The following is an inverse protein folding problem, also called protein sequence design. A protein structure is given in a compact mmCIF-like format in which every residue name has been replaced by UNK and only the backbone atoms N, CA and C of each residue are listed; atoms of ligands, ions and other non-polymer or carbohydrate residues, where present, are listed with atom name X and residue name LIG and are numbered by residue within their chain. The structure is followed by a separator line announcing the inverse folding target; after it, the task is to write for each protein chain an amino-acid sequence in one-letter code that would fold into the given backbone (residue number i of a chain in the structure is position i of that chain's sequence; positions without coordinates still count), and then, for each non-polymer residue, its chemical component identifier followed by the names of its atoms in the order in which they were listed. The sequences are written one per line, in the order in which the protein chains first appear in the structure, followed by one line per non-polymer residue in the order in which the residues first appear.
data_IF_607539089885
#
_entry.id   IF_607539089885
#
_cell.length_a   1.000
_cell.length_b   1.000
_cell.length_c   1.000
_cell.angle_alpha   90.00
_cell.angle_beta   90.00
_cell.angle_gamma   90.00
#
_symmetry.space_group_name_H-M   'P 1'
#
loop_
_entity.id
_entity.type
_entity.pdbx_description
1 polymer ?
#
# COMPACT_ATOMS: atom_id res chain seq x y z
N UNK A 1 25.29 32.53 2.28
CA UNK A 1 24.10 32.38 3.16
C UNK A 1 23.48 30.97 2.58
N UNK A 2 23.79 30.42 3.73
CA UNK A 2 22.68 28.77 3.09
C UNK A 2 22.09 28.22 4.13
N UNK A 3 21.32 27.47 3.94
CA UNK A 3 20.44 26.65 2.93
C UNK A 3 18.89 26.87 2.96
N UNK A 4 18.06 26.81 1.69
CA UNK A 4 16.77 26.96 1.27
C UNK A 4 16.61 25.44 1.42
N UNK A 5 16.24 25.25 2.31
CA UNK A 5 15.92 23.74 2.40
C UNK A 5 14.23 23.63 1.49
N UNK A 6 14.52 23.24 0.44
CA UNK A 6 13.34 23.13 -0.74
C UNK A 6 12.33 22.36 0.07
N UNK A 7 11.08 22.35 0.33
CA UNK A 7 10.00 22.19 1.30
C UNK A 7 10.12 20.41 0.28
N UNK A 8 9.68 19.06 0.57
CA UNK A 8 9.57 18.31 -0.29
C UNK A 8 8.08 18.09 -1.06
N UNK A 9 8.19 18.14 -2.24
CA UNK A 9 7.22 18.12 -2.76
C UNK A 9 5.57 17.77 -2.35
N UNK A 10 4.54 18.16 -2.68
CA UNK A 10 3.05 17.74 -2.78
C UNK A 10 2.73 16.23 -2.72
N UNK A 11 2.50 15.48 -1.35
CA UNK A 11 2.21 14.35 -1.14
C UNK A 11 1.51 14.06 -2.01
N UNK A 12 1.44 13.05 -2.80
CA UNK A 12 -0.07 12.73 -3.77
C UNK A 12 -0.71 11.69 -2.88
N UNK A 13 -2.17 12.60 -3.03
CA UNK A 13 -2.87 11.75 -2.72
C UNK A 13 -3.64 11.21 -2.63
N UNK A 14 -3.73 10.34 -1.61
CA UNK A 14 -4.10 8.57 -1.68
C UNK A 14 -2.91 8.05 -0.86
N UNK A 15 -1.53 8.33 -0.05
CA UNK A 15 -0.64 7.72 0.84
C UNK A 15 -1.57 7.84 2.10
N UNK A 16 -1.48 6.93 2.54
CA UNK A 16 -2.03 6.77 4.23
C UNK A 16 -0.55 7.63 5.26
N UNK A 17 -0.91 8.14 5.83
CA UNK A 17 0.03 8.67 6.90
C UNK A 17 0.82 7.60 7.74
N UNK A 18 0.40 6.85 7.86
CA UNK A 18 1.15 5.50 8.73
C UNK A 18 0.99 4.45 7.71
N UNK A 19 1.70 3.49 7.04
CA UNK A 19 2.00 2.46 6.45
C UNK A 19 2.33 1.80 7.45
N UNK A 20 1.80 0.82 8.09
CA UNK A 20 2.21 -0.35 8.85
C UNK A 20 2.76 -1.12 8.15
N UNK A 21 3.91 -1.30 8.24
CA UNK A 21 5.28 -1.95 6.81
C UNK A 21 5.96 -1.35 6.23
N UNK A 22 6.74 -1.84 5.46
CA UNK A 22 7.71 -1.10 4.27
C UNK A 22 7.09 -1.45 3.35
N UNK A 23 7.15 -0.50 2.27
CA UNK A 23 6.81 -0.52 1.11
C UNK A 23 7.62 -0.94 0.16
N UNK A 24 6.65 -2.53 -0.65
CA UNK A 24 7.19 -3.33 -1.47
C UNK A 24 6.97 -3.31 -2.56
N UNK A 25 7.45 -3.37 -3.85
CA UNK A 25 6.88 -3.61 -4.89
C UNK A 25 6.75 -5.21 -5.61
N UNK A 26 5.80 -5.36 -5.84
CA UNK A 26 5.40 -7.13 -6.18
C UNK A 26 4.48 -6.61 -7.56
N UNK A 27 4.89 -8.16 -8.58
CA UNK A 27 4.41 -8.50 -9.47
C UNK A 27 2.54 -9.29 -9.56
N UNK A 28 2.12 -8.89 -9.68
CA UNK A 28 0.75 -9.23 -9.35
C UNK A 28 0.11 -9.20 -10.63
N UNK A 29 -0.85 -10.58 -11.18
CA UNK A 29 -1.96 -10.64 -12.22
C UNK A 29 -2.92 -9.22 -12.08
N UNK A 30 -3.52 -9.31 -12.96
CA UNK A 30 -4.88 -8.07 -12.76
C UNK A 30 -6.10 -9.05 -11.80
N UNK A 31 -6.15 -10.01 -12.03
CA UNK A 31 -6.95 -10.81 -11.03
C UNK A 31 -6.71 -10.78 -9.73
N UNK A 32 -5.62 -11.09 -9.47
CA UNK A 32 -5.00 -10.88 -8.06
C UNK A 32 -5.17 -9.40 -7.47
N UNK A 33 -4.97 -8.55 -8.21
CA UNK A 33 -4.72 -7.23 -7.77
C UNK A 33 -6.71 -6.62 -7.49
N UNK A 34 -7.49 -6.89 -8.21
CA UNK A 34 -8.86 -7.35 -8.19
C UNK A 34 -9.73 -7.92 -6.91
N UNK A 35 -8.85 -9.14 -6.71
CA UNK A 35 -8.98 -9.54 -5.67
C UNK A 35 -8.77 -9.11 -3.94
N UNK A 36 -7.43 -9.02 -4.27
CA UNK A 36 -6.82 -7.61 -3.10
C UNK A 36 -7.87 -6.66 -2.73
N UNK A 37 -8.11 -6.07 -3.93
CA UNK A 37 -9.21 -4.49 -3.76
C UNK A 37 -10.32 -5.04 -3.38
N UNK A 38 -11.28 -6.07 -3.86
CA UNK A 38 -12.58 -6.56 -3.04
C UNK A 38 -12.09 -6.91 -1.21
N UNK A 39 -11.70 -7.83 -0.88
CA UNK A 39 -10.88 -7.75 0.18
C UNK A 39 -10.37 -6.58 1.08
N UNK A 40 -10.03 -6.22 0.62
CA UNK A 40 -9.17 -4.94 1.29
C UNK A 40 -10.74 -3.38 1.06
N UNK A 41 -11.94 -3.48 0.69
CA UNK A 41 -12.55 -2.49 0.50
C UNK A 41 -12.20 -1.37 -0.44
N UNK A 42 -11.68 -1.95 -1.13
CA UNK A 42 -10.74 -0.92 -2.06
C UNK A 42 -9.76 -0.61 -2.23
N UNK A 43 -9.05 -1.35 -0.94
CA UNK A 43 -7.17 -1.06 -0.38
C UNK A 43 -6.61 -2.05 -1.04
N UNK A 44 -5.77 -2.51 -1.85
CA UNK A 44 -4.68 -3.97 -2.50
C UNK A 44 -3.95 -3.89 -0.97
N UNK A 45 -3.56 -3.10 -0.49
CA UNK A 45 -2.38 -3.65 0.22
C UNK A 45 -3.47 -4.30 1.75
N UNK A 46 -4.53 -3.72 1.66
CA UNK A 46 -4.97 -4.10 3.26
C UNK A 46 -5.89 -5.47 2.94
N UNK A 47 -5.96 -5.84 1.49
CA UNK A 47 -6.53 -7.05 0.50
C UNK A 47 -5.48 -7.87 1.01
N UNK A 48 -4.34 -8.00 0.50
CA UNK A 48 -2.75 -8.46 0.51
C UNK A 48 -2.77 -8.95 1.77
N UNK A 49 -2.68 -8.16 3.11
CA UNK A 49 -2.76 -8.35 4.30
C UNK A 49 -3.48 -9.29 4.81
N UNK A 50 -4.96 -9.10 4.24
CA UNK A 50 -6.04 -10.19 4.72
C UNK A 50 -5.77 -11.69 4.21
N UNK A 51 -5.64 -11.69 3.12
CA UNK A 51 -5.53 -13.26 2.25
C UNK A 51 -3.82 -13.69 3.06
N UNK A 52 -2.93 -13.17 3.16
CA UNK A 52 -1.80 -14.04 3.74
C UNK A 52 -2.53 -14.26 5.29
N UNK A 53 -3.14 -13.27 6.39
CA UNK A 53 -3.51 -13.49 7.37
C UNK A 53 -4.08 -15.14 7.38
N UNK A 54 -5.17 -15.16 6.79
CA UNK A 54 -6.36 -16.03 6.29
C UNK A 54 -5.48 -17.29 5.54
N UNK A 55 -4.31 -16.91 5.12
CA UNK A 55 -3.46 -18.24 4.10
C UNK A 55 -2.87 -18.85 5.36
N UNK A 56 -2.26 -18.40 6.88
CA UNK A 56 -1.17 -18.62 7.47
C UNK A 56 -2.27 -18.87 8.89
N UNK A 57 -3.56 -18.96 9.30
CA UNK A 57 -4.73 -19.65 10.02
C UNK A 57 -5.31 -20.68 9.37
N UNK A 58 -5.08 -21.21 7.75
CA UNK A 58 -5.00 -22.31 7.51
C UNK A 58 -4.07 -23.57 7.48
#
# INVERSE_FOLDING_TARGET
MPDTKQPPEKRPVGRPADVGGKRVQVYLDAESLAIAAKLGNGNVSDGIRKALKQAAER
#
